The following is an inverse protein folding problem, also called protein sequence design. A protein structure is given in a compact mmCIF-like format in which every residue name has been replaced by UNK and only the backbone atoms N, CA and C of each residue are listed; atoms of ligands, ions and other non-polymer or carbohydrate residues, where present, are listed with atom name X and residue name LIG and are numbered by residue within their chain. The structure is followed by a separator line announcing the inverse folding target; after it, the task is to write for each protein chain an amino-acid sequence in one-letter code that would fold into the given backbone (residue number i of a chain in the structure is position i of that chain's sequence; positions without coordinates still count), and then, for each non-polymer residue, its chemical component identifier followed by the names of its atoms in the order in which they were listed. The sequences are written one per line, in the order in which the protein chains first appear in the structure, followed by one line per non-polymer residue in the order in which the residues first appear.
data_IF_864878551962
#
_entry.id   IF_864878551962
#
_cell.length_a   1.000
_cell.length_b   1.000
_cell.length_c   1.000
_cell.angle_alpha   90.00
_cell.angle_beta   90.00
_cell.angle_gamma   90.00
#
_symmetry.space_group_name_H-M   'P 1'
#
loop_
_entity.id
_entity.type
_entity.pdbx_description
1 polymer ?
#
# COMPACT_ATOMS: atom_id res chain seq x y z
N UNK A 1 -103.13 -22.23 -0.17
CA UNK A 1 -101.99 -22.38 1.25
C UNK A 1 -100.85 -21.62 0.79
N UNK A 2 -100.25 -21.00 1.66
CA UNK A 2 -99.17 -19.44 0.93
C UNK A 2 -97.60 -20.18 1.31
N UNK A 3 -97.15 -20.12 0.34
CA UNK A 3 -95.78 -20.37 0.69
C UNK A 3 -94.81 -18.86 0.23
N UNK A 4 -94.45 -18.63 1.69
CA UNK A 4 -93.48 -17.05 1.74
C UNK A 4 -91.69 -17.82 1.25
N UNK A 5 -92.13 -17.25 0.42
CA UNK A 5 -90.19 -16.69 -0.17
C UNK A 5 -89.34 -15.97 0.74
N UNK A 6 -88.05 -16.17 1.13
CA UNK A 6 -87.02 -15.48 2.04
C UNK A 6 -86.51 -15.58 1.18
N UNK A 7 -86.12 -13.61 1.19
CA UNK A 7 -84.80 -13.16 0.64
C UNK A 7 -83.73 -13.27 1.83
N UNK A 8 -82.40 -14.05 0.99
CA UNK A 8 -81.52 -13.73 1.50
C UNK A 8 -80.62 -12.60 1.58
N UNK A 9 -80.11 -11.97 2.88
CA UNK A 9 -78.99 -11.03 3.01
C UNK A 9 -77.91 -10.88 2.36
N UNK A 10 -77.80 -10.43 1.62
CA UNK A 10 -76.24 -10.34 1.11
C UNK A 10 -74.95 -9.65 2.20
N UNK A 11 -74.17 -10.22 3.07
CA UNK A 11 -73.54 -8.78 3.75
C UNK A 11 -72.31 -8.79 3.38
N UNK A 12 -72.52 -7.78 2.95
CA UNK A 12 -70.97 -6.97 2.21
C UNK A 12 -69.77 -6.63 3.37
N UNK A 13 -68.99 -7.61 3.48
CA UNK A 13 -67.42 -7.46 4.71
C UNK A 13 -66.57 -6.44 3.47
N UNK A 14 -66.90 -5.51 4.05
CA UNK A 14 -65.53 -4.08 3.33
C UNK A 14 -64.31 -4.67 4.48
N UNK A 15 -63.06 -4.77 3.90
CA UNK A 15 -61.46 -5.33 3.34
C UNK A 15 -61.02 -4.09 3.65
N UNK A 16 -61.14 -3.28 4.97
CA UNK A 16 -60.07 -1.89 5.31
C UNK A 16 -58.60 -2.42 5.20
N UNK A 17 -58.14 -1.91 4.01
CA UNK A 17 -56.56 -2.41 3.78
C UNK A 17 -55.68 -1.69 4.13
N UNK A 18 -55.33 -1.44 5.66
CA UNK A 18 -54.65 -0.51 6.14
C UNK A 18 -53.15 -0.87 6.34
N UNK A 19 -52.22 -0.15 4.58
CA UNK A 19 -51.30 -0.05 4.27
C UNK A 19 -50.09 0.45 5.05
N UNK A 20 -49.40 -0.47 5.98
CA UNK A 20 -48.49 0.36 6.82
C UNK A 20 -47.25 0.98 6.15
N UNK A 21 -47.15 1.93 5.92
CA UNK A 21 -46.33 2.78 5.41
C UNK A 21 -45.19 2.63 6.25
N UNK A 22 -43.93 1.68 6.18
CA UNK A 22 -43.08 1.40 6.91
C UNK A 22 -41.69 2.95 6.52
N UNK A 23 -41.42 3.93 7.48
CA UNK A 23 -40.64 4.78 6.58
C UNK A 23 -39.52 4.48 6.04
N UNK A 24 -39.41 5.00 5.51
CA UNK A 24 -37.85 4.51 4.44
C UNK A 24 -36.88 5.77 5.34
N UNK A 25 -36.11 4.98 6.02
CA UNK A 25 -34.92 5.41 6.27
C UNK A 25 -33.96 5.67 5.26
N UNK A 26 -34.15 7.17 5.21
CA UNK A 26 -33.29 7.33 4.49
C UNK A 26 -31.71 6.97 4.66
N UNK A 27 -30.97 6.00 3.67
CA UNK A 27 -29.88 6.05 4.32
C UNK A 27 -28.68 7.25 4.27
N UNK A 28 -28.25 7.47 5.96
CA UNK A 28 -27.45 8.55 6.17
C UNK A 28 -25.93 8.60 4.68
N UNK A 29 -26.16 9.70 4.56
CA UNK A 29 -24.89 9.91 3.16
C UNK A 29 -23.47 9.67 3.89
N UNK A 30 -22.71 8.66 2.73
CA UNK A 30 -22.14 8.17 3.50
C UNK A 30 -20.63 9.22 3.56
N UNK A 31 -19.92 9.64 3.98
CA UNK A 31 -18.98 10.58 4.59
C UNK A 31 -17.80 10.42 3.31
N UNK A 32 -18.11 11.88 2.72
CA UNK A 32 -17.27 12.08 1.57
C UNK A 32 -15.54 11.65 1.59
N UNK A 33 -15.29 11.60 3.31
CA UNK A 33 -13.90 10.95 3.50
C UNK A 33 -13.90 9.41 2.90
N UNK A 34 -14.93 8.51 3.47
CA UNK A 34 -14.89 7.18 3.34
C UNK A 34 -14.05 6.99 1.44
N UNK A 35 -12.83 6.07 2.06
CA UNK A 35 -11.94 5.51 0.85
C UNK A 35 -10.69 5.82 1.09
N UNK A 36 -10.01 5.68 -0.35
CA UNK A 36 -8.57 5.11 0.24
C UNK A 36 -7.78 7.09 -0.92
N UNK A 37 -7.25 7.24 0.17
CA UNK A 37 -6.38 8.41 -0.65
C UNK A 37 -4.79 8.52 -0.63
N UNK A 38 -4.31 9.07 -2.21
CA UNK A 38 -3.21 8.72 -1.88
C UNK A 38 -2.44 10.27 -1.90
N UNK A 39 -1.59 10.42 -0.65
CA UNK A 39 -1.28 11.86 0.16
C UNK A 39 0.35 12.21 -0.80
N UNK A 40 0.36 13.34 -1.00
CA UNK A 40 1.60 14.19 -1.41
C UNK A 40 1.96 15.03 -0.17
N UNK A 41 2.57 14.65 0.48
CA UNK A 41 3.03 15.38 1.38
C UNK A 41 4.39 16.58 1.11
N UNK A 42 4.03 17.59 1.47
CA UNK A 42 5.01 18.79 1.36
C UNK A 42 6.46 18.87 2.43
N UNK A 43 7.28 17.69 2.11
CA UNK A 43 9.14 18.24 2.87
C UNK A 43 9.67 18.01 1.67
N UNK A 44 10.69 18.77 2.55
CA UNK A 44 12.05 19.10 2.24
C UNK A 44 12.54 17.46 1.47
N UNK A 45 12.34 16.23 1.89
CA UNK A 45 13.26 15.46 1.44
C UNK A 45 12.48 14.54 0.44
N UNK A 46 13.32 13.61 0.20
CA UNK A 46 12.74 12.77 -1.02
C UNK A 46 11.76 11.84 -1.01
N UNK A 47 11.83 11.43 -0.12
CA UNK A 47 9.81 10.61 0.63
C UNK A 47 8.56 11.65 0.40
N UNK A 48 7.70 11.48 -0.15
CA UNK A 48 6.74 12.65 -0.15
C UNK A 48 5.21 11.35 -0.57
N UNK A 49 5.51 10.43 -0.06
CA UNK A 49 4.23 9.53 -0.14
C UNK A 49 3.89 9.43 1.18
N UNK A 50 2.53 9.53 1.16
CA UNK A 50 1.32 8.93 2.45
C UNK A 50 0.46 8.19 2.24
N UNK A 51 -0.05 8.10 2.45
CA UNK A 51 -1.59 7.02 2.85
C UNK A 51 -2.55 7.14 3.62
N UNK A 52 -3.76 6.87 2.91
CA UNK A 52 -4.83 7.10 4.15
C UNK A 52 -6.14 6.17 3.82
N UNK A 53 -6.55 5.24 4.48
CA UNK A 53 -7.84 4.35 4.28
C UNK A 53 -8.94 5.03 5.26
N UNK A 54 -9.95 5.00 4.75
CA UNK A 54 -10.64 5.44 5.64
C UNK A 54 -12.39 4.58 5.54
N UNK A 55 -12.94 3.78 6.60
CA UNK A 55 -13.68 2.91 6.38
C UNK A 55 -14.63 3.16 7.78
N UNK A 56 -15.98 3.03 7.24
CA UNK A 56 -17.07 2.61 8.53
C UNK A 56 -16.65 1.42 9.07
N UNK A 57 -16.95 2.13 10.39
CA UNK A 57 -17.03 0.81 11.94
C UNK A 57 -18.23 1.30 12.34
N UNK A 58 -19.53 0.36 12.13
CA UNK A 58 -20.88 0.62 12.49
C UNK A 58 -21.43 1.64 12.19
N UNK A 59 -22.17 2.64 12.90
CA UNK A 59 -23.09 3.28 12.09
C UNK A 59 -22.66 4.44 12.03
N UNK A 60 -21.94 5.20 13.01
CA UNK A 60 -21.84 6.64 13.06
C UNK A 60 -19.93 6.65 12.80
N UNK A 61 -18.96 5.56 13.32
CA UNK A 61 -17.89 5.91 13.72
C UNK A 61 -17.19 5.45 12.56
N UNK A 62 -15.53 6.23 12.60
CA UNK A 62 -14.64 5.73 11.35
C UNK A 62 -13.92 5.77 11.90
N UNK A 63 -13.18 4.51 10.88
CA UNK A 63 -11.88 3.95 11.82
C UNK A 63 -10.45 4.05 10.45
N UNK A 64 -9.47 3.86 10.21
CA UNK A 64 -8.74 4.00 8.89
C UNK A 64 -7.46 2.82 9.31
N UNK A 65 -6.33 3.51 8.61
CA UNK A 65 -5.04 2.89 8.17
C UNK A 65 -4.25 4.58 7.63
N UNK A 66 -3.18 4.74 8.45
CA UNK A 66 -2.41 5.77 7.81
C UNK A 66 -1.18 5.39 7.36
N UNK A 67 -0.30 5.55 6.30
CA UNK A 67 0.80 5.69 6.22
C UNK A 67 1.62 6.86 5.97
N UNK A 68 2.38 7.19 6.63
CA UNK A 68 3.19 8.58 6.71
C UNK A 68 4.63 8.60 5.58
N UNK A 69 5.36 9.17 5.44
CA UNK A 69 6.44 9.30 4.73
C UNK A 69 7.16 8.03 4.85
N UNK A 70 7.49 7.60 6.23
CA UNK A 70 8.47 6.50 6.41
C UNK A 70 7.48 5.49 7.67
N UNK A 71 7.76 4.50 7.74
CA UNK A 71 7.00 3.42 8.57
C UNK A 71 5.77 2.67 8.07
N UNK A 72 5.47 1.99 9.21
CA UNK A 72 4.45 1.00 8.33
C UNK A 72 2.87 1.86 8.34
N UNK A 73 1.91 0.70 7.96
CA UNK A 73 0.55 1.45 7.93
C UNK A 73 0.12 1.09 9.37
N UNK A 74 -0.10 2.68 9.86
CA UNK A 74 -0.26 2.48 11.38
C UNK A 74 -2.32 2.24 11.62
N UNK A 75 -2.79 1.83 12.43
CA UNK A 75 -4.26 1.43 12.45
C UNK A 75 -5.10 2.95 12.77
N UNK A 76 -5.97 3.35 12.85
CA UNK A 76 -6.43 4.84 13.15
C UNK A 76 -7.91 4.09 13.69
N UNK A 77 -7.67 3.72 14.97
CA UNK A 77 -9.01 3.32 16.17
C UNK A 77 -10.45 4.31 15.81
N UNK A 78 -9.86 5.76 15.57
CA UNK A 78 -11.14 6.92 15.03
C UNK A 78 -10.80 7.80 14.56
N UNK A 79 -11.79 8.46 13.74
CA UNK A 79 -11.49 9.66 12.99
C UNK A 79 -12.73 10.39 13.24
N UNK A 80 -12.63 11.49 14.18
CA UNK A 80 -13.46 12.38 13.69
C UNK A 80 -13.70 13.02 13.06
N UNK A 81 -14.67 13.27 11.92
CA UNK A 81 -15.28 13.86 11.21
C UNK A 81 -16.59 14.51 11.22
N UNK A 82 -16.16 16.10 10.85
CA UNK A 82 -17.59 16.92 10.76
C UNK A 82 -17.52 17.83 9.93
N UNK A 83 -18.76 17.55 8.53
CA UNK A 83 -18.84 18.02 7.34
C UNK A 83 -17.66 17.77 6.49
N UNK A 84 -17.02 19.11 6.16
CA UNK A 84 -16.51 18.62 5.20
C UNK A 84 -14.74 18.20 5.89
N UNK A 85 -14.43 18.66 6.95
CA UNK A 85 -13.49 18.26 8.06
C UNK A 85 -12.73 17.32 8.50
N UNK A 86 -12.02 16.66 8.74
CA UNK A 86 -11.30 15.61 10.06
C UNK A 86 -10.40 15.52 10.99
N UNK A 87 -10.47 15.11 11.64
CA UNK A 87 -8.92 14.88 12.66
C UNK A 87 -8.92 13.43 12.82
N UNK A 88 -7.53 12.90 13.34
CA UNK A 88 -7.17 11.46 14.22
C UNK A 88 -5.52 11.75 14.80
N UNK A 89 -5.09 11.05 15.69
CA UNK A 89 -4.10 10.99 15.70
C UNK A 89 -3.54 9.27 15.93
N UNK A 90 -2.05 9.39 15.28
CA UNK A 90 -1.42 7.53 15.41
C UNK A 90 -0.43 7.82 16.61
N UNK A 91 0.75 6.72 17.09
CA UNK A 91 1.34 6.71 17.82
C UNK A 91 2.53 7.53 17.18
N UNK A 92 3.44 7.58 17.22
CA UNK A 92 5.06 7.83 16.68
C UNK A 92 5.95 6.48 16.58
N UNK A 93 6.23 6.47 15.06
CA UNK A 93 6.97 4.85 14.88
C UNK A 93 8.22 5.37 14.55
N UNK A 94 9.02 5.59 13.28
CA UNK A 94 10.00 5.76 12.90
C UNK A 94 10.59 7.41 12.38
N UNK A 95 9.24 8.10 12.18
CA UNK A 95 9.40 9.35 12.30
C UNK A 95 9.90 10.31 13.57
N UNK A 96 10.66 11.04 13.61
CA UNK A 96 11.28 11.62 14.83
C UNK A 96 9.97 12.56 15.36
N UNK A 97 8.81 12.23 16.21
CA UNK A 97 7.92 12.60 16.58
C UNK A 97 8.06 12.38 18.21
N UNK A 98 7.82 13.43 18.97
CA UNK A 98 7.94 13.65 20.42
C UNK A 98 6.76 13.17 21.06
N UNK A 99 5.47 12.33 20.43
CA UNK A 99 4.49 12.32 20.64
C UNK A 99 3.60 11.54 19.87
N UNK A 100 2.20 11.70 20.02
CA UNK A 100 0.98 11.10 18.64
C UNK A 100 1.26 12.44 17.49
N UNK A 101 1.42 11.93 16.43
CA UNK A 101 1.23 12.97 15.51
C UNK A 101 -0.07 13.12 15.03
N UNK A 102 -0.31 14.14 15.26
CA UNK A 102 -1.96 14.67 14.82
C UNK A 102 -1.75 14.80 13.09
N UNK A 103 -3.18 14.32 12.52
CA UNK A 103 -3.17 14.49 11.24
C UNK A 103 -4.94 15.28 11.09
N UNK A 104 -4.94 16.41 10.93
CA UNK A 104 -6.05 16.92 10.14
C UNK A 104 -6.20 17.16 8.55
N UNK A 105 -7.56 17.37 8.55
CA UNK A 105 -7.67 17.82 6.53
C UNK A 105 -9.15 18.03 6.24
N UNK A 106 -9.41 18.64 4.98
CA UNK A 106 -10.82 18.90 4.59
C UNK A 106 -10.74 18.64 3.32
N UNK A 107 -12.11 17.46 3.16
CA UNK A 107 -12.07 17.02 1.94
C UNK A 107 -13.01 17.86 1.22
N UNK A 108 -12.98 17.63 -0.24
CA UNK A 108 -13.74 18.60 -1.58
C UNK A 108 -13.67 17.59 -2.48
N UNK A 109 -15.04 17.09 -2.30
CA UNK A 109 -14.89 15.84 -3.82
C UNK A 109 -13.65 14.32 -3.74
N UNK A 110 -12.91 14.49 -4.67
CA UNK A 110 -12.04 13.77 -5.28
C UNK A 110 -10.81 14.21 -4.42
N UNK A 111 -10.29 15.40 -4.09
CA UNK A 111 -9.31 15.91 -3.56
C UNK A 111 -8.96 16.19 -1.93
N UNK A 112 -8.20 15.96 -1.20
CA UNK A 112 -8.26 16.60 0.21
C UNK A 112 -6.79 17.57 0.27
N UNK A 113 -6.53 18.29 1.68
CA UNK A 113 -5.53 19.45 1.97
C UNK A 113 -5.68 19.71 3.30
N UNK A 114 -4.42 19.42 4.12
CA UNK A 114 -4.35 19.21 5.73
C UNK A 114 -2.76 19.40 5.87
N UNK A 115 -2.54 19.01 7.17
CA UNK A 115 -1.40 18.93 7.87
C UNK A 115 -1.22 17.46 8.77
N UNK A 116 0.18 16.90 8.59
CA UNK A 116 0.47 16.27 10.03
C UNK A 116 1.48 16.79 10.71
N UNK A 117 0.69 16.77 11.96
CA UNK A 117 1.93 17.94 12.90
C UNK A 117 2.38 16.57 13.89
N UNK A 118 3.82 17.07 14.00
CA UNK A 118 3.90 15.75 14.65
C UNK A 118 4.71 16.40 15.70
N UNK A 119 4.16 17.36 17.08
CA UNK A 119 4.71 17.62 18.07
C UNK A 119 5.72 18.68 17.50
N UNK A 120 6.51 19.43 19.22
CA UNK A 120 7.85 19.89 18.72
C UNK A 120 7.83 20.94 17.69
N UNK A 121 6.61 21.55 17.36
CA UNK A 121 6.59 22.74 16.65
C UNK A 121 6.67 22.23 14.64
N UNK A 122 7.52 20.87 14.63
CA UNK A 122 7.21 20.21 13.23
C UNK A 122 5.68 20.01 12.55
N UNK A 123 5.64 20.39 11.42
CA UNK A 123 4.42 19.84 10.66
C UNK A 123 4.66 20.09 9.30
N UNK A 124 4.29 19.34 8.63
CA UNK A 124 3.99 19.32 7.08
C UNK A 124 2.68 19.33 6.76
N UNK A 125 2.36 20.84 5.71
CA UNK A 125 1.02 20.33 4.67
C UNK A 125 1.19 19.12 3.90
N UNK A 126 0.02 18.61 3.65
CA UNK A 126 -0.35 17.77 2.60
C UNK A 126 -1.54 18.10 1.78
N UNK A 127 -1.28 17.46 0.02
CA UNK A 127 -2.56 17.25 -0.50
C UNK A 127 -2.49 16.04 -0.84
N UNK A 128 -3.75 15.48 -0.98
CA UNK A 128 -4.72 14.43 -1.35
C UNK A 128 -5.27 13.88 -2.54
N UNK A 129 -5.87 13.06 -2.88
CA UNK A 129 -6.61 12.76 -4.31
C UNK A 129 -6.58 11.26 -3.87
N UNK A 130 -8.28 10.71 -4.70
CA UNK A 130 -8.48 9.87 -4.62
C UNK A 130 -7.81 8.69 -5.26
N UNK A 131 -7.11 7.37 -4.66
CA UNK A 131 -6.48 6.75 -4.78
C UNK A 131 -7.21 5.75 -6.05
N UNK A 132 -6.47 5.76 -7.29
CA UNK A 132 -6.92 4.73 -8.12
C UNK A 132 -7.33 3.20 -7.99
N UNK A 133 -8.35 2.82 -8.49
CA UNK A 133 -8.54 1.34 -8.47
C UNK A 133 -7.40 0.30 -8.89
N UNK A 134 -7.06 1.14 -10.08
CA UNK A 134 -5.64 -0.05 -10.87
C UNK A 134 -6.10 -1.68 -10.82
N UNK A 135 -7.31 -1.63 -11.44
CA UNK A 135 -8.31 -3.43 -11.44
C UNK A 135 -7.61 -3.49 -12.89
N UNK A 136 -6.82 -4.10 -13.03
CA UNK A 136 -6.84 -4.95 -14.57
C UNK A 136 -8.47 -5.53 -14.50
N UNK A 137 -8.26 -5.38 -15.67
CA UNK A 137 -10.20 -6.19 -16.32
C UNK A 137 -9.57 -7.08 -17.74
N UNK A 138 -8.38 -7.65 -18.13
CA UNK A 138 -7.68 -8.22 -19.18
C UNK A 138 -6.81 -9.19 -18.66
N UNK A 139 -6.87 -10.41 -19.46
CA UNK A 139 -5.49 -11.20 -18.87
C UNK A 139 -3.96 -10.56 -19.36
N UNK A 140 -2.86 -10.29 -18.73
CA UNK A 140 -1.52 -9.91 -19.01
C UNK A 140 -1.05 -10.96 -19.84
N UNK A 141 -0.58 -10.20 -20.87
CA UNK A 141 0.20 -10.75 -22.16
C UNK A 141 1.30 -9.99 -21.48
N UNK A 142 2.55 -10.92 -22.08
CA UNK A 142 4.20 -10.37 -21.75
C UNK A 142 4.67 -10.60 -22.48
N UNK A 143 5.50 -9.37 -22.55
CA UNK A 143 6.65 -9.01 -23.47
C UNK A 143 7.73 -10.00 -23.26
N UNK A 144 9.21 -9.32 -24.27
CA UNK A 144 10.30 -9.93 -23.87
C UNK A 144 10.89 -9.71 -22.27
N UNK A 145 11.49 -10.41 -21.70
CA UNK A 145 12.06 -9.94 -20.76
C UNK A 145 13.85 -9.21 -20.91
N UNK A 146 13.42 -8.53 -19.59
CA UNK A 146 14.51 -7.53 -20.00
C UNK A 146 15.31 -7.38 -18.48
N UNK A 147 17.15 -7.80 -19.12
CA UNK A 147 18.07 -7.62 -18.00
C UNK A 147 17.88 -6.38 -17.30
N UNK A 148 18.01 -6.22 -15.79
CA UNK A 148 17.89 -4.83 -15.49
C UNK A 148 19.62 -4.48 -14.84
N UNK A 149 20.48 -5.53 -14.51
CA UNK A 149 21.12 -5.43 -14.10
C UNK A 149 22.29 -6.47 -15.11
N UNK A 150 23.07 -5.82 -15.75
CA UNK A 150 24.26 -6.54 -16.87
C UNK A 150 25.25 -7.29 -16.12
N UNK A 151 25.67 -7.59 -14.66
CA UNK A 151 26.61 -7.90 -14.29
C UNK A 151 27.69 -6.96 -14.40
N UNK A 152 28.20 -6.45 -14.83
CA UNK A 152 29.40 -5.26 -15.65
C UNK A 152 29.58 -3.92 -14.48
N UNK A 153 28.31 -3.30 -14.62
CA UNK A 153 28.26 -1.73 -14.71
C UNK A 153 26.95 -1.53 -13.94
N UNK A 154 26.88 0.09 -13.42
CA UNK A 154 25.52 0.19 -13.05
C UNK A 154 25.05 1.05 -14.44
N UNK A 155 24.82 0.47 -15.61
CA UNK A 155 24.47 1.25 -16.82
C UNK A 155 22.44 0.79 -16.71
N UNK A 156 22.03 1.72 -16.97
CA UNK A 156 20.24 2.04 -16.82
C UNK A 156 19.68 2.09 -15.42
N UNK A 157 20.89 2.46 -14.29
CA UNK A 157 20.50 2.63 -12.77
C UNK A 157 20.94 4.76 -12.57
N UNK A 158 20.55 4.42 -11.60
CA UNK A 158 21.28 5.97 -11.20
C UNK A 158 20.65 5.98 -9.47
N UNK A 159 21.42 6.32 -8.79
CA UNK A 159 21.66 7.15 -7.76
C UNK A 159 20.01 7.77 -7.28
N UNK A 160 19.41 7.25 -5.87
CA UNK A 160 17.93 8.34 -5.85
C UNK A 160 18.36 8.61 -4.11
N UNK A 161 17.81 9.47 -3.42
CA UNK A 161 17.69 9.76 -1.89
C UNK A 161 18.93 10.59 -1.60
N UNK A 162 19.17 11.12 -0.13
CA UNK A 162 20.39 11.34 -0.03
C UNK A 162 21.80 10.63 0.44
N UNK A 163 22.79 10.89 1.02
CA UNK A 163 23.88 10.33 0.92
C UNK A 163 25.10 9.47 0.49
N UNK A 164 25.96 8.98 0.89
CA UNK A 164 27.11 8.90 0.05
C UNK A 164 26.91 7.37 -1.08
N UNK A 165 27.02 7.46 -2.70
CA UNK A 165 26.55 6.57 -3.46
C UNK A 165 27.98 5.17 -3.04
N UNK A 166 26.91 4.12 -2.05
CA UNK A 166 27.99 2.79 -1.79
C UNK A 166 27.62 1.82 -3.11
N UNK A 167 27.06 2.34 -3.48
CA UNK A 167 26.97 0.88 -5.07
C UNK A 167 28.15 0.59 -5.78
N UNK A 168 27.82 -0.42 -5.89
CA UNK A 168 29.47 -0.90 -7.10
C UNK A 168 28.81 -1.84 -7.36
N UNK A 169 30.07 -2.41 -8.28
CA UNK A 169 29.74 -3.89 -9.15
C UNK A 169 30.84 -4.29 -8.96
N UNK A 170 31.25 -5.66 -8.41
CA UNK A 170 32.65 -6.98 -8.11
C UNK A 170 32.07 -7.90 -8.76
N UNK A 171 32.76 -8.97 -9.77
CA UNK A 171 32.35 -9.89 -10.58
C UNK A 171 30.96 -10.57 -10.38
N UNK A 172 30.19 -9.25 -11.01
CA UNK A 172 29.03 -9.82 -11.32
C UNK A 172 27.69 -9.49 -10.72
N UNK A 173 28.05 -9.02 -9.04
CA UNK A 173 27.40 -8.81 -8.45
C UNK A 173 27.67 -7.02 -7.81
N UNK A 174 25.91 -6.93 -7.93
CA UNK A 174 25.67 -5.12 -7.80
C UNK A 174 25.68 -5.18 -6.00
N UNK A 175 26.66 -4.77 -5.29
CA UNK A 175 26.60 -4.41 -4.21
C UNK A 175 26.24 -3.41 -3.44
N UNK A 176 25.64 -2.83 -2.59
CA UNK A 176 25.72 -1.68 -1.67
C UNK A 176 26.32 -2.34 -0.49
N UNK A 177 27.57 -1.19 0.10
CA UNK A 177 28.43 -1.69 0.96
C UNK A 177 28.22 -0.94 2.28
N UNK A 178 26.97 -0.43 2.75
CA UNK A 178 26.12 -0.19 3.72
C UNK A 178 25.40 1.35 3.46
N UNK A 179 25.11 1.98 4.33
CA UNK A 179 24.00 3.19 4.31
C UNK A 179 24.61 4.10 3.37
N UNK A 180 23.71 4.35 2.61
CA UNK A 180 23.69 5.76 1.47
C UNK A 180 22.76 5.92 1.02
N UNK A 181 22.49 6.39 -0.54
CA UNK A 181 21.57 6.71 -1.80
C UNK A 181 20.71 5.25 -1.77
N UNK A 182 20.29 5.16 -2.28
CA UNK A 182 19.29 4.31 -2.93
C UNK A 182 19.17 4.01 -4.38
N UNK A 183 19.23 3.32 -5.66
CA UNK A 183 19.13 2.88 -6.48
C UNK A 183 18.13 2.36 -7.42
N UNK A 184 17.90 3.01 -8.23
CA UNK A 184 16.50 2.86 -9.11
C UNK A 184 17.30 2.92 -10.42
N UNK A 185 15.91 1.93 -11.33
CA UNK A 185 16.22 1.94 -12.76
C UNK A 185 16.00 3.48 -13.66
N UNK A 186 16.71 3.43 -14.47
CA UNK A 186 15.95 4.85 -15.47
C UNK A 186 14.55 4.66 -16.37
N UNK A 187 14.43 3.54 -16.11
CA UNK A 187 13.06 2.80 -16.78
C UNK A 187 12.87 2.47 -16.03
N UNK A 188 10.89 3.16 -16.37
CA UNK A 188 9.81 2.59 -15.73
C UNK A 188 8.41 1.52 -15.90
N UNK A 189 7.97 1.04 -15.24
CA UNK A 189 7.12 -0.15 -15.62
C UNK A 189 6.02 -0.15 -15.01
N UNK A 190 4.73 -0.26 -15.39
CA UNK A 190 3.54 -0.37 -15.11
C UNK A 190 3.29 -2.04 -14.09
N UNK A 191 2.38 -2.35 -15.04
CA UNK A 191 2.73 -4.35 -14.94
C UNK A 191 3.79 -5.06 -14.96
N UNK A 192 4.52 -5.98 -14.36
CA UNK A 192 5.49 -6.62 -14.48
C UNK A 192 5.76 -8.25 -13.89
N UNK A 193 6.41 -9.06 -14.09
CA UNK A 193 7.14 -9.99 -13.69
C UNK A 193 8.41 -9.60 -13.48
N UNK A 194 9.19 -9.56 -12.27
CA UNK A 194 10.41 -9.25 -11.51
C UNK A 194 11.47 -10.18 -11.04
N UNK A 195 12.27 -11.13 -11.25
CA UNK A 195 13.13 -12.20 -10.91
C UNK A 195 14.58 -11.36 -10.43
N UNK A 196 14.78 -11.48 -8.87
CA UNK A 196 16.09 -10.93 -8.43
C UNK A 196 16.67 -11.72 -7.30
N UNK A 197 18.18 -12.20 -7.73
CA UNK A 197 18.60 -13.07 -6.84
C UNK A 197 19.53 -11.92 -5.68
N UNK A 198 19.24 -12.04 -4.81
CA UNK A 198 19.54 -11.06 -3.48
C UNK A 198 20.50 -11.86 -2.09
N UNK A 199 21.17 -11.11 -1.88
CA UNK A 199 21.54 -11.69 -0.20
C UNK A 199 21.78 -10.61 0.34
N UNK A 200 21.86 -10.76 1.61
CA UNK A 200 22.22 -9.67 2.84
C UNK A 200 23.06 -10.59 4.29
N UNK A 201 23.68 -9.90 4.94
CA UNK A 201 24.95 -10.06 5.84
C UNK A 201 23.50 -10.31 7.30
N UNK A 202 24.01 -11.05 8.46
CA UNK A 202 23.30 -10.95 9.49
C UNK A 202 22.76 -9.45 9.94
N UNK A 203 21.61 -9.25 10.43
CA UNK A 203 20.93 -7.93 10.66
C UNK A 203 20.90 -6.95 9.63
N UNK A 204 20.97 -7.65 8.18
CA UNK A 204 20.86 -7.11 6.73
C UNK A 204 19.00 -6.11 6.84
N UNK A 205 19.10 -4.59 6.32
CA UNK A 205 18.13 -4.57 5.89
C UNK A 205 18.03 -3.94 4.41
N UNK A 206 17.02 -4.16 3.80
CA UNK A 206 16.87 -3.47 2.47
C UNK A 206 15.22 -3.55 1.89
N UNK A 207 15.31 -3.37 0.40
CA UNK A 207 14.08 -3.48 0.19
C UNK A 207 14.03 -3.59 -1.47
N UNK A 208 12.79 -4.15 -2.00
CA UNK A 208 12.91 -3.76 -3.47
C UNK A 208 11.25 -3.24 -3.37
N UNK A 209 11.57 -1.91 -4.20
CA UNK A 209 10.20 -1.28 -4.67
C UNK A 209 9.66 -0.99 -6.05
N UNK A 210 8.50 -1.64 -5.69
CA UNK A 210 7.62 -2.28 -6.84
C UNK A 210 7.06 -0.47 -7.34
N UNK A 211 7.54 -0.36 -8.59
CA UNK A 211 7.27 1.29 -9.40
C UNK A 211 7.80 2.46 -8.34
N UNK A 212 8.57 1.72 -7.58
CA UNK A 212 9.18 2.96 -6.43
C UNK A 212 7.93 2.75 -5.05
N UNK A 213 7.26 3.09 -5.27
CA UNK A 213 5.50 2.88 -4.34
C UNK A 213 6.00 1.57 -3.41
N UNK A 214 5.64 0.26 -3.68
CA UNK A 214 5.85 -1.20 -2.47
C UNK A 214 7.06 -1.53 -2.57
N UNK A 215 7.07 -1.78 -1.22
CA UNK A 215 8.01 -2.23 -0.78
C UNK A 215 8.44 -3.92 -0.36
N UNK A 216 8.47 -5.17 -1.21
CA UNK A 216 9.35 -6.18 -0.90
C UNK A 216 9.95 -5.74 0.08
N UNK A 217 10.10 -6.69 1.15
CA UNK A 217 10.84 -6.25 2.31
C UNK A 217 12.08 -7.27 2.27
N UNK A 218 13.64 -7.08 2.03
CA UNK A 218 14.33 -7.95 2.51
C UNK A 218 15.36 -7.70 3.63
N UNK A 219 15.01 -8.53 4.63
CA UNK A 219 15.34 -8.10 6.26
C UNK A 219 15.80 -9.40 7.22
N UNK A 220 16.73 -9.48 7.52
CA UNK A 220 16.97 -10.93 8.47
C UNK A 220 16.30 -10.76 9.63
N UNK A 221 15.15 -11.56 9.56
CA UNK A 221 13.83 -11.08 10.38
C UNK A 221 14.48 -12.40 11.26
N UNK A 222 14.45 -12.55 12.48
CA UNK A 222 14.97 -13.52 13.57
C UNK A 222 13.31 -13.77 13.71
N UNK A 223 13.33 -14.72 13.99
CA UNK A 223 11.67 -15.41 14.79
C UNK A 223 11.13 -16.50 13.75
N UNK A 224 10.38 -17.49 14.70
CA UNK A 224 9.88 -18.38 13.97
C UNK A 224 8.12 -18.11 13.04
N UNK A 225 7.78 -16.86 13.53
CA UNK A 225 6.72 -16.79 12.19
C UNK A 225 6.32 -15.24 11.59
N UNK A 226 6.31 -15.45 10.40
CA UNK A 226 5.83 -14.46 9.42
C UNK A 226 5.63 -13.32 10.12
N UNK A 227 5.32 -12.01 9.61
CA UNK A 227 5.42 -10.41 10.30
C UNK A 227 5.36 -9.56 8.97
N UNK A 228 4.77 -8.38 9.27
CA UNK A 228 4.37 -7.45 8.27
C UNK A 228 5.62 -6.56 7.93
N UNK A 229 6.58 -6.95 9.04
CA UNK A 229 8.03 -5.88 8.96
C UNK A 229 9.08 -6.75 7.98
N UNK A 230 9.18 -8.30 8.17
CA UNK A 230 9.77 -8.92 7.68
C UNK A 230 10.01 -9.78 6.26
N UNK A 231 10.96 -10.27 6.02
CA UNK A 231 11.16 -10.58 4.70
C UNK A 231 10.50 -11.36 3.62
N UNK A 232 10.09 -10.80 2.40
CA UNK A 232 9.21 -10.92 1.81
C UNK A 232 7.96 -10.49 2.18
N UNK A 233 7.60 -9.63 2.63
CA UNK A 233 6.39 -9.04 3.49
C UNK A 233 6.27 -8.12 2.14
N UNK A 234 4.78 -7.60 1.86
CA UNK A 234 4.67 -6.10 1.22
C UNK A 234 4.58 -5.35 2.64
N UNK A 235 5.92 -4.41 3.11
CA UNK A 235 5.97 -3.74 4.12
C UNK A 235 5.09 -2.94 4.42
N UNK A 236 4.60 -3.19 6.22
CA UNK A 236 4.01 -2.80 6.96
C UNK A 236 2.10 -3.01 6.38
N UNK A 237 2.19 -3.89 4.85
CA UNK A 237 0.63 -3.99 4.31
C UNK A 237 0.09 -5.07 4.54
N UNK A 238 1.22 -6.36 4.02
CA UNK A 238 0.80 -7.73 3.64
C UNK A 238 1.68 -9.15 4.43
N UNK A 239 1.63 -9.39 5.21
CA UNK A 239 1.96 -10.67 5.77
C UNK A 239 2.05 -11.46 4.99
N UNK A 240 3.65 -12.47 4.89
CA UNK A 240 3.95 -13.75 3.96
C UNK A 240 3.25 -15.35 4.98
N UNK A 241 2.64 -15.63 4.15
CA UNK A 241 1.93 -16.93 4.72
C UNK A 241 2.81 -17.92 5.20
N UNK A 242 4.20 -17.74 5.34
CA UNK A 242 5.58 -18.45 5.93
C UNK A 242 6.73 -18.01 5.53
N UNK A 243 7.63 -18.61 6.45
CA UNK A 243 8.79 -17.93 6.70
C UNK A 243 9.65 -18.80 5.59
N UNK A 244 10.12 -18.47 4.60
CA UNK A 244 10.97 -19.35 3.47
C UNK A 244 12.07 -18.56 3.38
N UNK A 245 12.55 -18.09 4.05
CA UNK A 245 14.11 -17.53 3.68
C UNK A 245 15.22 -18.40 4.38
N UNK A 246 16.41 -18.20 3.19
CA UNK A 246 17.38 -19.43 3.94
C UNK A 246 18.50 -18.78 4.86
N UNK A 247 18.45 -17.34 5.58
CA UNK A 247 18.65 -16.79 6.71
C UNK A 247 19.77 -16.35 5.63
N UNK A 248 20.55 -15.11 6.89
CA UNK A 248 21.92 -14.53 5.98
C UNK A 248 22.87 -15.12 5.20
N UNK A 249 23.70 -13.89 4.85
CA UNK A 249 25.00 -14.40 3.85
C UNK A 249 24.59 -15.83 2.70
N UNK A 250 23.53 -16.30 2.62
CA UNK A 250 22.61 -16.84 1.44
C UNK A 250 22.43 -16.34 0.46
N UNK A 251 22.35 -16.80 -0.81
CA UNK A 251 21.53 -16.30 -1.87
C UNK A 251 20.25 -16.80 -1.91
N UNK A 252 19.71 -15.72 -2.02
CA UNK A 252 17.72 -16.28 -2.00
C UNK A 252 17.17 -15.60 -3.57
N UNK A 253 16.17 -16.00 -3.93
CA UNK A 253 15.62 -15.91 -5.24
C UNK A 253 14.53 -15.56 -4.75
N UNK A 254 14.16 -14.09 -5.23
CA UNK A 254 12.61 -13.40 -5.63
C UNK A 254 11.58 -13.14 -6.74
N UNK A 255 10.97 -14.10 -6.62
CA UNK A 255 9.96 -13.51 -7.86
C UNK A 255 8.87 -13.30 -7.65
N UNK A 256 8.36 -11.56 -8.32
CA UNK A 256 7.12 -11.18 -7.91
C UNK A 256 6.62 -10.73 -9.41
N UNK A 257 4.98 -11.08 -9.39
CA UNK A 257 4.32 -10.71 -10.25
C UNK A 257 3.72 -9.61 -9.72
N UNK A 258 3.52 -8.17 -10.02
CA UNK A 258 2.54 -7.18 -10.10
C UNK A 258 1.44 -6.98 -11.26
N UNK A 259 0.38 -6.69 -11.13
CA UNK A 259 -0.48 -6.33 -11.95
C UNK A 259 -1.45 -5.48 -11.34
N UNK A 260 -1.64 -4.51 -11.44
CA UNK A 260 -1.85 -3.03 -11.09
C UNK A 260 -2.22 -2.85 -9.79
N UNK A 261 -2.35 -3.28 -8.69
CA UNK A 261 -2.32 -3.49 -6.67
C UNK A 261 -2.46 -4.82 -6.65
N UNK A 262 -2.48 -5.82 -7.19
CA UNK A 262 -2.56 -6.96 -7.31
C UNK A 262 -0.98 -7.80 -7.39
N UNK A 263 -0.66 -8.50 -6.03
CA UNK A 263 0.94 -8.71 -6.25
C UNK A 263 1.13 -10.59 -5.48
N UNK A 264 1.47 -11.19 -6.31
CA UNK A 264 2.38 -12.23 -5.93
C UNK A 264 3.73 -12.46 -5.84
N UNK A 265 4.33 -12.74 -4.22
CA UNK A 265 5.47 -12.94 -3.68
C UNK A 265 5.81 -14.12 -3.67
N UNK A 266 7.02 -14.80 -4.55
CA UNK A 266 7.69 -16.15 -4.47
C UNK A 266 8.94 -16.03 -3.92
N UNK A 267 9.27 -16.60 -2.43
CA UNK A 267 10.69 -16.46 -2.45
C UNK A 267 11.61 -17.62 -1.41
N UNK A 268 12.11 -17.96 -2.72
CA UNK A 268 12.97 -19.65 -2.79
C UNK A 268 12.18 -20.37 -3.28
N UNK A 269 11.26 -20.07 -4.60
CA UNK A 269 10.50 -21.20 -4.99
C UNK A 269 9.06 -21.31 -4.13
N UNK A 270 8.55 -21.18 -2.80
CA UNK A 270 7.38 -20.89 -1.98
C UNK A 270 6.84 -19.73 -2.37
N UNK A 271 5.88 -20.05 -2.25
CA UNK A 271 4.37 -18.81 -2.99
C UNK A 271 3.90 -18.08 -1.23
N UNK A 272 4.98 -16.78 -1.06
CA UNK A 272 4.51 -16.37 0.71
C UNK A 272 3.51 -15.46 0.35
N UNK A 273 3.04 -14.80 -0.63
CA UNK A 273 1.81 -14.26 -0.86
C UNK A 273 1.33 -14.14 -2.58
N UNK A 274 0.02 -14.45 -2.50
CA UNK A 274 -0.52 -15.29 -3.41
C UNK A 274 -1.72 -14.28 -3.80
N UNK A 275 -1.37 -14.05 -5.25
CA UNK A 275 -2.80 -12.27 -5.47
C UNK A 275 -2.78 -12.01 -4.45
N UNK A 276 -2.33 -11.24 -3.50
CA UNK A 276 -3.24 -10.25 -2.78
C UNK A 276 -3.08 -8.55 -3.47
N UNK A 277 -4.38 -7.56 -2.60
CA UNK A 277 -4.03 -6.89 -2.62
C UNK A 277 -3.68 -5.97 -1.98
N UNK A 278 -2.12 -4.89 -2.52
CA UNK A 278 -1.65 -4.06 -1.76
C UNK A 278 -2.84 -2.88 -1.63
N UNK A 279 -3.15 -2.67 -0.26
CA UNK A 279 -3.71 -1.44 0.27
C UNK A 279 -3.48 -0.19 -0.15
N UNK A 280 -2.12 0.35 -0.49
CA UNK A 280 -1.32 1.82 -0.86
C UNK A 280 0.16 1.90 -0.85
N UNK A 281 0.50 2.75 -0.93
CA UNK A 281 2.29 2.78 -1.12
C UNK A 281 2.87 2.15 0.06
N UNK A 282 3.84 1.54 0.04
CA UNK A 282 4.42 1.94 1.87
C UNK A 282 5.56 2.58 2.20
N UNK A 283 5.61 3.21 3.41
CA UNK A 283 6.37 3.90 3.96
C UNK A 283 8.01 3.87 3.07
N UNK A 284 8.77 5.34 2.83
CA UNK A 284 9.67 5.05 2.29
C UNK A 284 9.48 5.35 0.34
N UNK A 285 8.19 5.36 0.10
CA UNK A 285 7.89 5.49 -1.53
C UNK A 285 8.21 6.81 -2.01
N UNK A 286 8.47 6.54 -3.30
CA UNK A 286 9.21 7.26 -3.97
C UNK A 286 8.20 9.07 -4.23
N UNK A 287 6.50 8.52 -4.44
CA UNK A 287 5.76 9.70 -4.82
C UNK A 287 4.52 8.54 -4.39
N UNK A 288 2.74 9.13 -4.35
CA UNK A 288 1.80 8.44 -4.09
C UNK A 288 0.79 8.23 -5.52
N UNK A 289 1.61 8.69 -6.61
CA UNK A 289 1.12 8.33 -7.93
C UNK A 289 0.80 6.82 -8.27
N UNK A 290 0.00 6.05 -7.69
CA UNK A 290 -0.31 4.80 -7.93
C UNK A 290 -0.44 4.25 -9.49
N UNK A 291 -1.51 5.35 -9.97
CA UNK A 291 -1.56 4.97 -11.38
C UNK A 291 -0.84 5.15 -12.51
N UNK A 292 0.41 5.45 -12.24
CA UNK A 292 1.93 5.91 -12.99
C UNK A 292 2.56 4.79 -13.09
N UNK A 293 3.20 4.67 -14.14
CA UNK A 293 4.73 3.93 -14.48
C UNK A 293 5.49 4.46 -13.39
N UNK A 294 6.41 3.78 -12.89
CA UNK A 294 7.60 3.78 -12.03
C UNK A 294 8.80 3.29 -12.03
N UNK A 295 10.20 3.49 -11.36
CA UNK A 295 11.28 2.42 -11.44
C UNK A 295 10.75 1.33 -10.70
N UNK A 296 11.91 0.01 -10.70
CA UNK A 296 12.03 -1.05 -9.90
C UNK A 296 13.41 -0.31 -9.06
N UNK A 297 12.96 0.17 -7.33
CA UNK A 297 13.86 0.77 -6.32
C UNK A 297 14.67 -0.44 -5.91
N UNK A 298 16.16 0.01 -5.91
CA UNK A 298 16.61 -1.02 -4.16
C UNK A 298 16.46 0.22 -3.49
N UNK A 299 16.36 -0.30 -2.48
CA UNK A 299 16.96 0.13 -1.18
C UNK A 299 18.29 0.14 -0.51
N UNK A 300 18.89 1.32 -0.37
CA UNK A 300 20.54 1.39 -0.03
C UNK A 300 20.55 2.08 0.93
N UNK A 301 19.90 3.08 1.16
CA UNK A 301 20.30 3.78 2.95
C UNK A 301 19.92 3.01 4.19
N UNK A 302 19.05 1.68 4.41
CA UNK A 302 19.31 0.68 5.72
C UNK A 302 20.59 0.07 5.74
N UNK A 303 20.95 -0.45 5.14
CA UNK A 303 22.37 -1.38 5.40
C UNK A 303 23.07 -2.14 4.23
N UNK A 304 23.95 -2.84 4.12
CA UNK A 304 24.52 -3.71 3.25
C UNK A 304 23.40 -4.36 2.47
N UNK A 305 23.66 -4.49 1.18
CA UNK A 305 22.83 -5.66 0.26
C UNK A 305 23.14 -5.84 -1.08
N UNK A 306 23.37 -7.29 -1.54
CA UNK A 306 23.74 -7.97 -2.59
C UNK A 306 22.97 -8.39 -3.71
N UNK A 307 22.93 -7.74 -4.48
CA UNK A 307 22.19 -8.30 -6.13
C UNK A 307 22.64 -8.78 -7.26
N UNK A 308 21.74 -10.08 -7.74
CA UNK A 308 22.31 -10.26 -8.90
C UNK A 308 21.16 -10.74 -9.73
N UNK A 309 21.68 -11.14 -10.90
CA UNK A 309 20.16 -12.14 -12.12
C UNK A 309 18.90 -10.85 -11.93
N UNK A 310 18.77 -9.63 -11.86
CA UNK A 310 17.62 -8.96 -11.87
C UNK A 310 17.02 -8.90 -13.32
N UNK A 311 16.25 -9.32 -14.02
CA UNK A 311 15.28 -9.35 -14.51
C UNK A 311 13.93 -9.01 -14.60
N UNK A 312 13.24 -8.22 -15.60
CA UNK A 312 11.99 -7.89 -15.50
C UNK A 312 11.29 -8.48 -17.17
N UNK A 313 10.03 -8.87 -16.90
CA UNK A 313 9.04 -9.15 -18.18
C UNK A 313 7.96 -7.98 -17.89
N UNK A 314 8.29 -7.03 -18.38
CA UNK A 314 6.41 -6.28 -18.58
C UNK A 314 5.16 -6.52 -19.23
N UNK A 315 4.30 -6.72 -18.51
CA UNK A 315 2.83 -6.78 -19.03
C UNK A 315 2.82 -5.59 -20.25
N UNK A 316 1.72 -6.24 -21.15
CA UNK A 316 1.68 -5.37 -22.29
C UNK A 316 0.18 -4.85 -22.30
#
# INVERSE_FOLDING_TARGET
LNSRRALPFAAAAFLVSVALALPLVAAEPKSQLVGRWDLTIDTPGPYRAGWLEVRPSGRTTLVGSFVNMVGSARPVSRIDAAEDTFRFTVPPQWDDAEGETTVTGRVHGDTMVGTIDYGSGKSFAYRGARAPSLRRTTPAQWDRPVTLFNGRDLSGWKAYGPGADNWTVDRGVLRNRGRGTNLVTQRNFLDFRLHAGFRYPKGGNSGIYLRGRYEVQLEDTPGSEPGVLGIGAIYGHLVPNELAALGSDRWQSLDITLLGRRVTVVLNGRTVIADQLIPGPTGGAMDSHEGLSGPIYLQGDHGPVEFREIVITPAK
#
